data_IF_270396355109
#
_entry.id   IF_270396355109
#
_cell.length_a   1.000
_cell.length_b   1.000
_cell.length_c   1.000
_cell.angle_alpha   90.00
_cell.angle_beta   90.00
_cell.angle_gamma   90.00
#
_symmetry.space_group_name_H-M   'P 1'
#
loop_
_entity.id
_entity.type
_entity.pdbx_description
1 polymer ?
#
# COMPACT_ATOMS: atom_id res chain seq x y z
N UNK A 1 4.99 9.59 14.55
CA UNK A 1 4.62 9.23 13.22
C UNK A 1 3.79 8.27 12.55
N UNK A 2 3.15 8.82 11.90
CA UNK A 2 2.44 7.85 10.80
C UNK A 2 2.49 7.69 9.63
N UNK A 3 1.70 6.11 9.16
CA UNK A 3 2.26 5.64 7.75
C UNK A 3 1.30 6.22 7.09
N UNK A 4 2.09 6.63 5.48
CA UNK A 4 1.10 7.01 4.41
C UNK A 4 1.47 5.68 3.20
N UNK A 5 0.22 5.55 2.85
CA UNK A 5 -0.13 4.89 1.34
C UNK A 5 -0.40 5.45 0.14
N UNK A 6 0.04 6.90 0.22
CA UNK A 6 -0.54 7.63 -0.75
C UNK A 6 0.06 7.40 -1.82
N UNK A 7 1.54 7.13 -1.84
CA UNK A 7 2.55 6.55 -3.03
C UNK A 7 1.92 5.37 -3.89
N UNK A 8 1.19 4.43 -3.12
CA UNK A 8 0.38 3.28 -3.69
C UNK A 8 -0.43 3.49 -4.36
N UNK A 9 -1.03 4.13 -3.67
CA UNK A 9 -2.65 4.33 -4.73
C UNK A 9 -1.90 5.50 -6.23
N UNK A 10 -1.22 6.73 -5.83
CA UNK A 10 -1.12 7.04 -7.16
C UNK A 10 -0.42 6.24 -8.17
N UNK A 11 0.65 5.26 -7.65
CA UNK A 11 1.37 4.21 -8.74
C UNK A 11 0.39 3.18 -9.32
N UNK A 12 -1.08 2.98 -8.20
CA UNK A 12 -1.86 2.00 -8.94
C UNK A 12 -2.88 3.12 -10.31
N UNK A 13 -2.95 3.82 -9.87
CA UNK A 13 -3.17 4.51 -10.85
C UNK A 13 -2.65 4.98 -12.30
N UNK A 14 -1.47 5.20 -11.93
CA UNK A 14 -0.43 5.62 -13.08
C UNK A 14 -0.48 4.46 -14.03
N UNK A 15 0.13 3.37 -13.44
CA UNK A 15 -0.54 1.82 -14.09
C UNK A 15 -1.67 1.34 -14.83
N UNK A 16 -2.85 2.24 -14.15
CA UNK A 16 -4.49 1.53 -14.33
C UNK A 16 -4.53 0.71 -14.56
N UNK A 17 -4.04 0.58 -12.84
CA UNK A 17 -4.44 -1.31 -11.85
C UNK A 17 -5.43 -0.39 -11.02
N UNK A 18 -6.88 -1.30 -11.18
CA UNK A 18 -7.89 -0.94 -10.25
C UNK A 18 -7.48 -1.82 -8.90
N UNK A 19 -8.16 -0.78 -7.66
CA UNK A 19 -7.73 -1.67 -6.35
C UNK A 19 -8.51 -2.80 -5.99
N UNK A 20 -9.36 -3.39 -7.25
CA UNK A 20 -9.97 -4.89 -7.49
C UNK A 20 -9.15 -5.52 -7.64
N UNK A 21 -8.60 -5.42 -8.84
CA UNK A 21 -7.19 -6.11 -9.49
C UNK A 21 -6.16 -6.40 -8.39
N UNK A 22 -5.63 -5.14 -7.92
CA UNK A 22 -4.84 -5.28 -7.34
C UNK A 22 -4.75 -6.22 -6.02
N UNK A 23 -6.13 -5.83 -5.05
CA UNK A 23 -6.19 -6.55 -4.26
C UNK A 23 -6.56 -7.88 -4.18
N UNK A 24 -7.50 -8.70 -5.79
CA UNK A 24 -7.17 -10.10 -5.64
C UNK A 24 -5.70 -10.85 -6.41
N UNK A 25 -4.95 -9.87 -6.94
CA UNK A 25 -3.39 -10.15 -7.17
C UNK A 25 -2.53 -10.67 -6.38
N UNK A 26 -2.36 -9.27 -5.04
CA UNK A 26 -1.49 -9.55 -4.09
C UNK A 26 -2.25 -10.13 -3.17
N UNK A 27 -3.40 -11.02 -3.18
CA UNK A 27 -4.31 -12.12 -2.24
C UNK A 27 -4.59 -11.24 -1.00
N UNK A 28 -4.89 -9.92 -0.75
CA UNK A 28 -4.72 -9.32 0.50
C UNK A 28 -6.64 -9.21 1.09
N UNK A 29 -6.43 -9.73 2.04
CA UNK A 29 -7.63 -10.06 2.52
C UNK A 29 -8.83 -8.65 2.46
N UNK A 30 -9.84 -8.32 3.14
CA UNK A 30 -10.47 -6.85 3.05
C UNK A 30 -9.99 -6.08 4.34
N UNK A 31 -9.92 -7.17 5.34
CA UNK A 31 -9.26 -6.39 6.61
C UNK A 31 -7.55 -5.26 6.21
N UNK A 32 -7.07 -6.31 5.61
CA UNK A 32 -5.77 -5.44 5.12
C UNK A 32 -6.14 -4.06 4.32
N UNK A 33 -7.00 -4.70 3.15
CA UNK A 33 -7.22 -3.70 1.91
C UNK A 33 -7.93 -2.35 3.32
N UNK A 34 -9.03 -2.51 4.10
CA UNK A 34 -9.42 -1.69 5.21
C UNK A 34 -8.08 -0.59 5.47
N UNK A 35 -7.40 -1.32 6.32
CA UNK A 35 -6.54 -0.64 6.91
C UNK A 35 -5.29 0.44 5.77
N UNK A 36 -4.78 -0.47 4.92
CA UNK A 36 -4.31 0.48 3.49
C UNK A 36 -4.96 1.63 3.08
N UNK A 37 -6.71 1.53 3.23
CA UNK A 37 -7.35 2.87 3.42
C UNK A 37 -7.62 4.05 4.12
N UNK A 38 -6.95 3.11 5.31
CA UNK A 38 -7.07 4.12 6.41
C UNK A 38 -5.66 4.42 7.12
N UNK A 39 -4.58 4.16 5.86
CA UNK A 39 -3.30 4.50 6.55
C UNK A 39 -2.73 3.99 8.02
N UNK A 40 -3.30 2.77 7.85
CA UNK A 40 -3.01 2.12 9.40
C UNK A 40 -1.93 0.94 9.27
N UNK A 41 -1.41 0.51 9.72
CA UNK A 41 -0.11 -0.28 10.15
C UNK A 41 -0.68 -1.78 9.86
N UNK A 42 0.28 -2.22 8.31
CA UNK A 42 0.10 -3.17 8.44
C UNK A 42 1.21 -4.49 8.34
N UNK A 43 1.05 -5.59 7.79
CA UNK A 43 2.34 -6.35 8.46
C UNK A 43 3.29 -5.92 7.06
N UNK A 44 4.66 -6.23 7.76
CA UNK A 44 5.48 -6.13 6.55
C UNK A 44 5.72 -7.20 5.46
N UNK A 45 5.37 -8.49 6.00
CA UNK A 45 5.13 -9.37 5.13
C UNK A 45 4.37 -9.14 3.38
N UNK A 46 2.78 -7.93 4.02
CA UNK A 46 2.00 -7.50 3.29
C UNK A 46 2.72 -6.49 2.00
N UNK A 47 3.61 -5.47 2.83
CA UNK A 47 3.80 -4.79 2.12
C UNK A 47 5.23 -5.11 0.95
N UNK A 48 5.98 -6.77 1.32
CA UNK A 48 7.29 -6.74 0.70
C UNK A 48 6.10 -7.60 -0.38
N UNK A 49 4.92 -8.48 -0.14
CA UNK A 49 4.12 -9.09 -1.50
C UNK A 49 3.68 -7.76 -2.42
N UNK A 50 3.64 -6.98 -1.88
CA UNK A 50 2.95 -5.36 -2.66
C UNK A 50 3.95 -4.98 -4.17
N UNK A 51 5.57 -5.20 -2.89
CA UNK A 51 6.29 -4.67 -3.90
C UNK A 51 6.66 -5.73 -4.75
N UNK A 52 6.57 -6.97 -4.12
CA UNK A 52 7.30 -7.98 -5.81
C UNK A 52 6.03 -7.74 -6.39
N UNK A 53 4.82 -7.75 -6.30
CA UNK A 53 3.84 -7.59 -7.53
C UNK A 53 4.07 -6.26 -8.01
N UNK A 54 4.45 -4.95 -7.51
CA UNK A 54 4.51 -4.19 -8.50
C UNK A 54 6.15 -3.93 -8.63
N UNK A 55 7.06 -4.48 -8.30
CA UNK A 55 8.24 -4.95 -8.91
C UNK A 55 8.82 -3.53 -8.36
N UNK A 56 8.81 -3.34 -7.12
CA UNK A 56 9.31 -1.81 -6.77
C UNK A 56 10.14 -1.72 -5.10
N UNK A 57 10.86 -0.75 -4.74
CA UNK A 57 11.18 -0.73 -3.21
C UNK A 57 10.00 -0.59 -2.16
N UNK A 58 10.21 -0.81 -1.02
CA UNK A 58 9.18 -0.19 -0.33
C UNK A 58 9.02 1.56 -0.35
N UNK A 59 10.11 1.89 -0.37
CA UNK A 59 9.73 3.47 -0.36
C UNK A 59 8.39 4.16 -1.45
N UNK A 60 9.00 3.29 -2.31
CA UNK A 60 7.71 3.38 -3.63
C UNK A 60 6.14 3.58 -3.16
N UNK A 61 5.90 2.99 -2.16
CA UNK A 61 3.89 2.74 -1.69
C UNK A 61 4.12 2.89 -0.25
N UNK A 62 5.20 3.27 0.52
CA UNK A 62 4.74 3.81 1.45
C UNK A 62 5.87 4.96 1.96
N UNK A 63 5.54 6.11 2.87
CA UNK A 63 6.63 6.84 4.01
C UNK A 63 5.86 7.04 5.01
N UNK A 64 7.08 7.35 5.56
CA UNK A 64 7.07 7.87 7.02
C UNK A 64 6.49 9.18 7.47
N UNK A 65 5.56 9.64 7.86
CA UNK A 65 4.85 11.06 8.38
C UNK A 65 5.24 11.38 9.64
N UNK A 66 5.80 12.74 9.33
CA UNK A 66 5.77 13.28 11.03
C UNK A 66 4.39 14.60 11.28
N UNK A 67 3.94 13.65 12.21
CA UNK A 67 2.48 14.26 13.16
C UNK A 67 3.04 15.20 14.01
N UNK A 68 2.99 16.70 13.73
CA UNK A 68 2.89 17.75 14.06
C UNK A 68 1.69 17.90 15.49
N UNK A 69 2.46 18.04 15.77
CA UNK A 69 1.07 18.60 16.77
C UNK A 69 0.82 19.60 16.51
#
# INVERSE_FOLDING_TARGET
MKISYKKLWVMLIEREIPKAVFRKETELSPGTMSKLNKNEEVALSVLLRICEYLNCDIGYICEAIHTDK
#
